data_IF_823330391025
#
_entry.id   IF_823330391025
#
_cell.length_a   1.000
_cell.length_b   1.000
_cell.length_c   1.000
_cell.angle_alpha   90.00
_cell.angle_beta   90.00
_cell.angle_gamma   90.00
#
_symmetry.space_group_name_H-M   'P 1'
#
loop_
_entity.id
_entity.type
_entity.pdbx_description
1 polymer ?
#
# COMPACT_ATOMS: atom_id res chain seq x y z
N UNK A 1 14.11 13.61 20.27
CA UNK A 1 12.57 14.15 19.98
C UNK A 1 11.99 13.07 20.63
N UNK A 2 10.60 12.50 20.95
CA UNK A 2 10.38 11.58 21.06
C UNK A 2 10.29 10.40 19.90
N UNK A 3 9.46 10.60 19.20
CA UNK A 3 9.34 10.65 17.60
C UNK A 3 10.81 9.92 16.80
N UNK A 4 11.93 9.82 17.13
CA UNK A 4 12.82 9.57 16.74
C UNK A 4 13.72 8.60 17.80
N UNK A 5 12.99 8.47 18.75
CA UNK A 5 13.44 6.83 19.66
C UNK A 5 12.87 5.73 19.37
N UNK A 6 13.88 4.96 18.31
CA UNK A 6 13.78 3.47 18.11
C UNK A 6 13.92 2.69 18.83
N UNK A 7 13.59 1.64 18.77
CA UNK A 7 13.87 0.13 19.53
C UNK A 7 13.75 -0.91 18.93
N UNK A 8 15.21 -1.59 18.80
CA UNK A 8 14.99 -2.45 17.64
C UNK A 8 14.79 -3.92 18.41
N UNK A 9 14.05 -3.78 19.65
CA UNK A 9 13.61 -5.17 19.98
C UNK A 9 12.95 -6.07 18.91
N UNK A 10 12.66 -6.50 18.76
CA UNK A 10 12.04 -7.46 17.97
C UNK A 10 10.06 -7.89 18.31
N UNK A 11 10.12 -8.42 19.26
CA UNK A 11 9.15 -8.34 20.52
C UNK A 11 8.98 -7.25 21.18
N UNK A 12 7.65 -7.07 21.24
CA UNK A 12 6.63 -6.52 22.05
C UNK A 12 6.22 -6.72 23.45
N UNK A 13 5.83 -5.87 24.26
CA UNK A 13 4.56 -7.00 25.51
C UNK A 13 4.02 -7.48 24.58
N UNK A 14 3.00 -6.74 23.18
CA UNK A 14 1.90 -7.65 23.58
C UNK A 14 2.20 -7.41 21.42
N UNK A 15 2.79 -8.73 21.70
CA UNK A 15 2.94 -9.18 20.01
C UNK A 15 2.00 -9.68 19.25
N UNK A 16 1.70 -9.45 17.39
CA UNK A 16 0.89 -9.98 17.36
C UNK A 16 0.48 -11.42 17.00
N UNK A 17 1.60 -12.47 17.50
CA UNK A 17 1.94 -13.65 17.36
C UNK A 17 0.97 -14.70 18.56
N UNK A 18 0.81 -13.67 19.56
CA UNK A 18 -0.17 -13.80 20.94
C UNK A 18 -1.71 -13.77 20.22
N UNK A 19 -2.06 -13.36 19.60
CA UNK A 19 -3.64 -13.51 18.76
C UNK A 19 -3.31 -14.53 17.91
N UNK A 20 -2.72 -14.13 16.68
CA UNK A 20 -2.73 -14.66 15.11
C UNK A 20 -2.03 -15.88 15.25
N UNK A 21 -1.67 -16.99 14.40
CA UNK A 21 -0.81 -17.92 14.41
C UNK A 21 -1.17 -18.20 12.85
N UNK A 22 0.13 -18.70 12.32
CA UNK A 22 0.39 -19.45 10.93
C UNK A 22 -1.33 -20.08 10.45
N UNK A 23 -1.48 -19.51 10.05
CA UNK A 23 -2.97 -20.45 8.97
C UNK A 23 -2.51 -21.54 8.21
N UNK A 24 -3.20 -22.46 8.08
CA UNK A 24 -2.70 -23.88 7.09
C UNK A 24 -3.42 -23.30 6.20
N UNK A 25 -2.44 -23.54 4.72
CA UNK A 25 -3.40 -23.13 3.54
C UNK A 25 -3.57 -22.07 3.01
N UNK A 26 -2.84 -20.55 4.17
CA UNK A 26 -2.87 -19.31 3.75
C UNK A 26 -1.64 -18.85 2.29
N UNK A 27 -2.62 -18.29 1.77
CA UNK A 27 -1.57 -17.83 0.66
C UNK A 27 -0.52 -17.03 0.75
N UNK A 28 0.77 -16.96 0.32
CA UNK A 28 2.25 -16.67 0.88
C UNK A 28 2.15 -14.67 0.26
N UNK A 29 1.08 -14.39 -1.02
CA UNK A 29 1.29 -13.17 -1.00
C UNK A 29 -0.35 -12.99 -1.27
N UNK A 30 -0.44 -11.56 -0.65
CA UNK A 30 -1.90 -10.97 -0.15
C UNK A 30 -1.74 -10.06 -1.64
N UNK A 31 -3.04 -9.39 -1.94
CA UNK A 31 -3.32 -8.37 -2.16
C UNK A 31 -4.51 -7.07 -1.50
N UNK A 32 -4.14 -6.21 -1.20
CA UNK A 32 -5.21 -5.22 -0.03
C UNK A 32 -5.02 -4.03 -1.07
N UNK A 33 -6.35 -3.20 -0.88
CA UNK A 33 -6.35 -1.62 -1.20
C UNK A 33 -7.81 -1.07 -0.38
N UNK A 34 -6.94 0.14 -0.34
CA UNK A 34 -8.48 1.07 1.01
C UNK A 34 -9.32 1.52 0.20
N UNK A 35 -9.64 1.21 -1.53
CA UNK A 35 -11.60 1.34 -1.67
C UNK A 35 -12.32 0.49 -1.63
N UNK A 36 -12.98 0.71 -0.56
CA UNK A 36 -14.23 -0.50 -0.59
C UNK A 36 -14.97 -1.03 -1.95
N UNK A 37 -15.38 0.09 -2.52
CA UNK A 37 -16.12 -0.34 -3.39
C UNK A 37 -14.74 -1.26 -4.71
N UNK A 38 -13.44 -0.71 -4.73
CA UNK A 38 -12.90 -1.63 -5.67
C UNK A 38 -12.86 -2.61 -5.22
N UNK A 39 -12.39 -3.00 -3.69
CA UNK A 39 -12.03 -3.83 -3.17
C UNK A 39 -13.51 -5.13 -3.18
N UNK A 40 -14.31 -4.91 -3.22
CA UNK A 40 -15.80 -5.73 -3.04
C UNK A 40 -15.73 -6.25 -4.71
N UNK A 41 -15.75 -5.21 -5.74
CA UNK A 41 -15.46 -5.63 -7.29
C UNK A 41 -14.51 -6.48 -7.18
N UNK A 42 -13.31 -6.38 -7.19
CA UNK A 42 -12.24 -7.78 -7.26
C UNK A 42 -12.50 -8.62 -6.59
N UNK A 43 -13.20 -9.06 -5.11
CA UNK A 43 -13.51 -9.85 -4.42
C UNK A 43 -14.91 -10.74 -5.63
N UNK A 44 -15.97 -10.15 -6.49
CA UNK A 44 -16.77 -10.42 -6.54
C UNK A 44 -16.04 -11.37 -8.24
N UNK A 45 -15.44 -10.10 -8.87
CA UNK A 45 -14.57 -10.80 -10.07
C UNK A 45 -14.13 -11.83 -9.93
N UNK A 46 -12.88 -12.14 -8.73
CA UNK A 46 -12.25 -13.39 -8.92
C UNK A 46 -13.25 -14.68 -7.92
N UNK A 47 -14.47 -14.21 -8.01
CA UNK A 47 -15.45 -15.22 -7.03
C UNK A 47 -14.47 -15.73 -5.77
N UNK A 48 -13.68 -14.86 -4.77
CA UNK A 48 -12.90 -15.28 -4.13
C UNK A 48 -14.15 -15.50 -2.63
N UNK A 49 -13.46 -16.58 -2.39
CA UNK A 49 -13.74 -17.22 -0.93
C UNK A 49 -13.66 -16.65 0.26
N UNK A 50 -14.49 -16.37 1.27
CA UNK A 50 -14.01 -16.03 2.57
C UNK A 50 -13.06 -16.92 3.63
N UNK A 51 -12.06 -16.57 4.25
CA UNK A 51 -10.87 -17.68 4.60
C UNK A 51 -10.32 -17.33 6.05
N UNK A 52 -10.75 -15.63 6.43
CA UNK A 52 -10.21 -15.34 8.15
C UNK A 52 -10.77 -13.97 7.72
N UNK A 53 -9.95 -13.36 8.86
CA UNK A 53 -10.56 -11.91 9.16
C UNK A 53 -9.44 -11.14 9.79
N UNK A 54 -9.44 -9.96 9.88
CA UNK A 54 -8.46 -9.04 10.74
C UNK A 54 -9.79 -8.40 11.49
N UNK A 55 -9.13 -7.66 12.50
CA UNK A 55 -10.41 -7.24 13.47
C UNK A 55 -9.80 -5.91 14.09
N UNK A 56 -10.58 -5.09 14.21
CA UNK A 56 -10.06 -4.02 15.09
C UNK A 56 -11.27 -3.69 16.19
N UNK A 57 -11.03 -2.74 17.02
CA UNK A 57 -12.02 -2.61 17.84
C UNK A 57 -12.93 -1.57 17.27
N UNK A 58 -13.33 -1.10 16.44
CA UNK A 58 -14.14 -0.18 15.27
C UNK A 58 -15.04 -0.89 13.98
N UNK A 59 -13.88 -2.24 13.41
CA UNK A 59 -14.40 -3.06 12.53
C UNK A 59 -13.64 -4.11 11.87
N UNK A 60 -14.71 -4.99 11.64
CA UNK A 60 -13.86 -6.17 11.04
C UNK A 60 -13.47 -6.39 9.56
N UNK A 61 -12.58 -6.94 8.92
CA UNK A 61 -12.03 -7.08 7.25
C UNK A 61 -11.92 -8.04 7.62
N UNK A 62 -13.03 -8.78 6.38
CA UNK A 62 -12.79 -9.81 6.03
C UNK A 62 -11.16 -10.42 5.18
N UNK A 63 -10.79 -11.76 4.99
CA UNK A 63 -9.83 -12.20 4.54
C UNK A 63 -10.09 -13.16 3.85
N UNK A 64 -10.21 -12.86 2.35
CA UNK A 64 -10.29 -13.92 0.85
C UNK A 64 -9.28 -14.66 0.26
N UNK A 65 -9.81 -15.69 0.14
CA UNK A 65 -8.64 -16.19 -0.78
C UNK A 65 -9.35 -16.69 -2.24
N UNK A 66 -8.53 -16.46 -3.26
CA UNK A 66 -9.00 -16.13 -5.05
C UNK A 66 -7.99 -16.66 -5.64
N UNK A 67 -8.02 -17.94 -6.68
CA UNK A 67 -7.43 -18.17 -7.69
C UNK A 67 -7.08 -17.49 -8.94
N UNK A 68 -6.00 -16.84 -9.14
CA UNK A 68 -5.35 -16.55 -10.71
C UNK A 68 -4.36 -16.90 -11.04
N UNK A 69 -4.52 -17.47 -12.42
CA UNK A 69 -3.32 -18.39 -13.18
C UNK A 69 -2.89 -19.64 -12.48
N UNK A 70 -3.46 -20.29 -11.77
CA UNK A 70 -3.43 -21.28 -10.48
C UNK A 70 -2.42 -21.16 -9.57
N UNK A 71 -2.17 -19.54 -9.01
CA UNK A 71 -1.78 -19.17 -8.04
C UNK A 71 -2.61 -18.73 -6.86
N UNK A 72 -2.86 -19.36 -5.94
CA UNK A 72 -3.97 -18.53 -4.83
C UNK A 72 -3.33 -17.75 -4.17
N UNK A 73 -4.33 -16.34 -3.81
CA UNK A 73 -3.71 -15.30 -3.45
C UNK A 73 -4.80 -14.68 -2.27
N UNK A 74 -4.39 -14.48 -1.00
CA UNK A 74 -4.89 -13.87 -0.42
C UNK A 74 -5.92 -12.16 -0.09
N UNK A 75 -7.19 -11.98 -0.51
CA UNK A 75 -7.31 -10.96 -0.43
C UNK A 75 -7.75 -10.00 0.82
N UNK A 76 -7.60 -9.10 1.27
CA UNK A 76 -8.14 -8.07 2.31
C UNK A 76 -8.57 -6.45 2.31
N UNK A 77 -8.97 -5.93 2.97
CA UNK A 77 -9.37 -4.70 2.84
C UNK A 77 -8.04 -3.91 3.58
N UNK A 78 -7.82 -2.64 3.20
CA UNK A 78 -6.74 -2.10 4.07
C UNK A 78 -7.72 -1.07 4.79
N UNK A 79 -7.71 -0.66 6.02
CA UNK A 79 -7.90 0.56 6.56
C UNK A 79 -6.75 1.82 6.24
N UNK A 80 -7.75 3.03 6.25
CA UNK A 80 -7.00 4.01 5.89
C UNK A 80 -6.25 4.76 7.64
N UNK A 81 -5.14 5.15 6.91
CA UNK A 81 -4.17 5.77 8.36
C UNK A 81 -3.01 4.26 8.87
N UNK A 82 -1.72 5.06 8.61
CA UNK A 82 -0.50 4.47 8.77
C UNK A 82 -0.65 3.30 10.26
N UNK A 83 -1.51 3.57 11.49
CA UNK A 83 -1.19 2.83 12.41
C UNK A 83 -2.47 1.61 12.08
N UNK A 84 -3.67 2.24 11.84
CA UNK A 84 -4.64 0.95 11.25
C UNK A 84 -3.71 0.21 10.06
N UNK A 85 -3.97 0.76 8.72
CA UNK A 85 -3.13 -0.27 7.62
C UNK A 85 -1.46 -1.11 8.43
N UNK A 86 -0.56 -1.02 9.34
CA UNK A 86 0.83 -1.36 9.61
C UNK A 86 -0.30 -1.95 10.78
N UNK A 87 -0.83 -2.13 11.45
CA UNK A 87 -1.58 -3.14 12.72
C UNK A 87 -2.04 -4.45 11.81
N UNK A 88 -3.12 -4.28 10.51
CA UNK A 88 -3.76 -5.26 9.79
C UNK A 88 -1.92 -6.11 9.42
N UNK A 89 -1.23 -5.56 8.64
CA UNK A 89 -0.05 -5.71 8.20
C UNK A 89 1.05 -6.73 9.26
N UNK A 90 1.33 -6.31 10.13
CA UNK A 90 1.53 -7.55 11.15
C UNK A 90 0.57 -8.39 11.48
N UNK A 91 -0.68 -8.14 11.88
CA UNK A 91 -2.11 -9.72 12.12
C UNK A 91 -1.21 -10.73 10.75
N UNK A 92 -1.91 -9.76 8.90
CA UNK A 92 -1.62 -11.01 8.16
C UNK A 92 -0.27 -11.57 8.11
N UNK A 93 0.72 -10.73 8.54
CA UNK A 93 2.29 -11.52 8.30
C UNK A 93 2.29 -12.66 9.42
N UNK A 94 1.55 -12.37 10.63
CA UNK A 94 1.56 -13.24 11.61
C UNK A 94 0.75 -14.76 11.05
N UNK A 95 -0.43 -14.41 10.42
CA UNK A 95 -1.24 -15.38 9.73
C UNK A 95 -0.18 -16.66 8.71
N UNK A 96 1.05 -15.91 8.49
CA UNK A 96 1.84 -16.48 7.43
C UNK A 96 2.04 -15.94 6.03
N UNK A 97 1.30 -15.12 5.98
CA UNK A 97 1.58 -13.93 4.39
C UNK A 97 3.18 -13.36 4.37
N UNK A 98 3.96 -13.59 3.46
CA UNK A 98 5.06 -13.28 3.31
C UNK A 98 5.57 -12.05 2.71
N UNK A 99 4.41 -11.23 1.52
CA UNK A 99 4.45 -10.20 0.42
C UNK A 99 2.98 -9.93 0.85
N UNK A 100 2.63 -8.65 1.03
CA UNK A 100 1.74 -7.49 0.70
C UNK A 100 1.93 -6.64 -1.00
N UNK A 101 0.59 -7.12 -1.53
CA UNK A 101 1.04 -5.95 -3.07
C UNK A 101 0.07 -5.27 -2.73
N UNK A 102 0.01 -4.01 -2.20
CA UNK A 102 -0.46 -2.62 -1.84
C UNK A 102 -0.79 -1.63 -2.86
N UNK A 103 -2.14 -1.27 -3.19
CA UNK A 103 -2.48 -0.44 -4.36
C UNK A 103 -3.71 0.80 -3.17
N UNK A 104 -3.40 1.77 -4.00
CA UNK A 104 -4.47 3.10 -3.29
C UNK A 104 -4.15 4.30 -4.20
N UNK A 105 -5.12 5.09 -4.10
CA UNK A 105 -5.18 6.78 -4.45
C UNK A 105 -4.10 7.28 -3.72
N UNK A 106 -3.40 8.01 -4.50
CA UNK A 106 -2.86 9.45 -4.03
C UNK A 106 -2.78 10.70 -4.50
N UNK A 107 -2.69 11.87 -3.94
CA UNK A 107 -2.85 12.78 -4.68
C UNK A 107 -1.38 13.39 -4.84
N UNK A 108 -1.58 14.24 -6.60
CA UNK A 108 -0.27 14.48 -7.27
C UNK A 108 0.41 15.48 -7.09
N UNK A 109 1.37 15.90 -6.83
CA UNK A 109 2.12 16.74 -6.81
C UNK A 109 2.78 17.47 -7.71
N UNK A 110 2.19 17.00 -8.92
CA UNK A 110 2.91 17.46 -10.43
C UNK A 110 1.41 17.25 -11.14
N UNK A 111 1.03 18.60 -11.96
CA UNK A 111 -0.24 18.57 -12.72
C UNK A 111 -0.39 17.85 -14.07
N UNK A 112 1.38 17.44 -14.33
CA UNK A 112 1.28 17.00 -15.79
C UNK A 112 1.47 15.19 -15.77
N UNK A 113 1.06 14.53 -14.17
CA UNK A 113 0.54 13.34 -14.09
C UNK A 113 -0.92 13.13 -14.31
N UNK A 114 -1.31 12.17 -15.29
CA UNK A 114 -2.84 12.18 -15.86
C UNK A 114 -3.16 11.24 -14.33
N UNK A 115 -4.63 11.82 -14.79
CA UNK A 115 -5.31 11.20 -14.19
C UNK A 115 -5.54 9.86 -14.22
N UNK A 116 -5.92 8.66 -13.06
CA UNK A 116 -5.25 6.79 -12.83
C UNK A 116 -4.29 6.45 -13.30
N UNK A 117 -3.30 7.56 -13.74
CA UNK A 117 -1.97 7.07 -13.69
C UNK A 117 -0.79 6.42 -12.56
N UNK A 118 -0.18 5.34 -13.43
CA UNK A 118 0.28 4.31 -12.35
C UNK A 118 1.63 4.99 -12.06
N UNK A 119 1.50 5.25 -10.87
CA UNK A 119 2.69 5.50 -9.68
C UNK A 119 3.01 4.04 -8.81
N UNK A 120 4.53 4.29 -9.12
CA UNK A 120 5.56 3.87 -8.04
C UNK A 120 6.86 4.05 -7.62
N UNK A 121 6.48 4.25 -5.93
CA UNK A 121 7.28 5.13 -5.48
C UNK A 121 8.67 4.32 -4.84
N UNK A 122 9.84 5.31 -5.36
CA UNK A 122 11.47 4.50 -4.89
C UNK A 122 11.65 4.81 -3.72
N UNK A 123 11.60 5.60 -2.90
CA UNK A 123 10.84 6.12 -1.32
C UNK A 123 10.41 7.08 -1.26
N UNK A 124 9.77 6.99 0.24
CA UNK A 124 8.67 7.76 0.71
C UNK A 124 9.59 8.65 2.29
N UNK A 125 9.08 10.12 2.11
CA UNK A 125 8.77 10.82 2.53
C UNK A 125 8.61 10.68 3.95
N UNK A 126 8.68 10.29 5.41
CA UNK A 126 8.36 10.30 7.04
C UNK A 126 7.94 11.41 6.98
N UNK A 127 6.50 12.18 6.81
CA UNK A 127 5.65 12.92 7.73
C UNK A 127 4.52 12.17 8.23
N UNK A 128 4.58 10.92 9.20
CA UNK A 128 4.07 10.36 9.74
C UNK A 128 4.48 9.70 10.93
N UNK A 129 3.97 9.09 12.19
CA UNK A 129 4.44 8.92 13.41
C UNK A 129 4.73 7.24 13.44
N UNK A 130 4.24 6.92 12.85
CA UNK A 130 3.67 5.01 12.67
C UNK A 130 5.28 4.37 12.31
N UNK A 131 5.82 4.92 11.29
CA UNK A 131 7.31 4.31 10.66
C UNK A 131 8.79 4.54 11.44
N UNK A 132 8.77 5.55 12.47
CA UNK A 132 9.79 5.87 13.59
C UNK A 132 9.44 4.72 14.65
N UNK A 133 8.46 3.68 15.02
CA UNK A 133 8.28 2.75 15.65
C UNK A 133 9.37 1.55 15.05
N UNK A 134 9.08 1.59 14.00
CA UNK A 134 9.82 0.18 13.01
C UNK A 134 11.04 0.53 11.95
N UNK A 135 11.55 1.71 12.56
CA UNK A 135 12.73 2.13 11.23
C UNK A 135 13.55 3.13 12.09
N UNK A 136 14.67 3.03 12.46
CA UNK A 136 15.57 4.38 12.99
C UNK A 136 14.94 5.68 12.63
N UNK A 137 15.36 6.82 12.95
CA UNK A 137 14.75 7.90 12.82
C UNK A 137 15.85 8.13 11.22
N UNK A 138 14.81 8.82 10.12
CA UNK A 138 15.76 9.69 9.10
C UNK A 138 14.35 10.16 8.37
N UNK A 139 14.47 11.32 7.38
CA UNK A 139 13.56 11.83 7.00
C UNK A 139 12.79 11.14 5.96
N UNK A 140 13.65 9.81 4.93
CA UNK A 140 12.90 8.68 3.99
C UNK A 140 13.26 7.66 4.64
N UNK A 141 12.91 7.03 3.89
CA UNK A 141 12.74 5.53 4.03
C UNK A 141 12.76 4.93 2.21
N UNK A 142 13.83 3.69 1.87
CA UNK A 142 13.46 2.73 0.66
C UNK A 142 12.15 2.22 0.56
N UNK A 143 11.48 2.31 -0.63
CA UNK A 143 10.48 1.63 -0.88
C UNK A 143 10.81 0.30 -1.79
N UNK A 144 9.56 -0.97 -1.62
CA UNK A 144 9.81 -2.13 -2.64
C UNK A 144 10.79 -2.12 -3.68
N UNK A 145 11.23 -2.64 -2.17
CA UNK A 145 13.29 -3.15 -2.46
C UNK A 145 13.37 -3.86 -3.62
N UNK A 146 12.71 -5.18 -2.93
CA UNK A 146 12.79 -6.75 -3.86
C UNK A 146 11.70 -6.46 -4.72
N UNK A 147 10.56 -6.03 -5.28
CA UNK A 147 9.46 -6.20 -6.25
C UNK A 147 9.53 -5.39 -7.35
N UNK A 148 10.20 -4.27 -7.27
CA UNK A 148 10.47 -3.06 -7.84
C UNK A 148 9.92 -3.54 -9.52
N UNK A 149 11.41 -4.13 -9.79
CA UNK A 149 11.67 -4.60 -11.39
C UNK A 149 11.32 -5.00 -11.88
N UNK A 150 10.27 -6.40 -10.93
CA UNK A 150 9.20 -7.05 -11.66
C UNK A 150 8.31 -6.59 -12.14
N UNK A 151 7.96 -5.62 -11.09
CA UNK A 151 6.45 -4.57 -11.22
C UNK A 151 6.83 -3.74 -12.46
N UNK A 152 7.80 -3.15 -12.72
CA UNK A 152 7.87 -2.16 -14.13
C UNK A 152 7.98 -3.32 -15.51
N UNK A 153 8.61 -4.18 -15.23
CA UNK A 153 9.08 -5.19 -16.07
C UNK A 153 7.61 -5.52 -16.69
N UNK A 154 6.58 -6.19 -16.10
CA UNK A 154 5.59 -6.59 -16.21
C UNK A 154 4.61 -5.03 -16.44
N UNK A 155 4.72 -4.24 -16.35
CA UNK A 155 3.66 -3.33 -16.75
C UNK A 155 4.08 -2.52 -18.20
N UNK A 156 5.59 -2.87 -18.51
CA UNK A 156 6.41 -2.69 -19.73
C UNK A 156 5.43 -3.76 -20.90
N UNK A 157 5.90 -4.77 -20.54
CA UNK A 157 4.73 -5.96 -20.88
C UNK A 157 3.59 -5.92 -21.24
N UNK A 158 2.26 -5.32 -20.64
CA UNK A 158 1.36 -4.54 -20.81
C UNK A 158 1.35 -3.39 -21.48
N UNK A 159 2.62 -2.59 -21.93
CA UNK A 159 2.01 -1.26 -22.44
C UNK A 159 1.77 0.04 -21.57
N UNK A 160 1.97 -0.24 -19.95
CA UNK A 160 1.43 0.42 -19.62
C UNK A 160 2.37 1.36 -18.47
N UNK A 161 2.48 2.68 -18.81
CA UNK A 161 3.29 4.20 -18.66
C UNK A 161 3.40 3.75 -17.10
N UNK A 162 4.17 4.01 -16.33
CA UNK A 162 4.39 4.04 -14.75
C UNK A 162 5.01 5.58 -14.65
N UNK A 163 4.50 6.40 -13.55
CA UNK A 163 5.71 7.43 -12.94
C UNK A 163 6.57 6.66 -11.80
N UNK A 164 7.34 6.74 -11.66
CA UNK A 164 8.65 6.83 -10.26
C UNK A 164 8.95 7.82 -9.68
N UNK A 165 8.98 7.80 -8.74
CA UNK A 165 9.64 8.82 -7.72
C UNK A 165 9.36 8.63 -6.25
N UNK A 166 9.54 9.67 -5.23
CA UNK A 166 9.22 10.01 -4.27
C UNK A 166 8.15 10.01 -3.83
N UNK A 167 7.68 9.35 -2.75
CA UNK A 167 5.95 9.66 -2.17
C UNK A 167 6.34 10.74 -1.11
N UNK A 168 5.01 10.99 -0.26
CA UNK A 168 5.01 12.10 0.56
C UNK A 168 4.27 11.39 1.72
N UNK A 169 4.23 10.59 2.67
CA UNK A 169 3.54 10.17 3.26
C UNK A 169 3.11 10.75 4.76
N UNK A 170 2.06 11.08 4.98
CA UNK A 170 1.01 11.91 5.67
C UNK A 170 0.46 11.41 6.24
N UNK A 171 0.09 11.71 8.44
CA UNK A 171 -0.52 11.44 9.04
C UNK A 171 -2.36 12.49 8.65
N UNK A 172 -2.12 13.13 7.70
CA UNK A 172 -2.90 14.38 7.94
C UNK A 172 -3.25 15.23 6.69
N UNK A 173 -4.39 14.66 5.97
CA UNK A 173 -4.52 14.98 4.65
C UNK A 173 -4.72 16.34 4.63
N UNK A 174 -5.94 16.87 5.84
CA UNK A 174 -6.62 18.13 5.69
C UNK A 174 -5.48 19.53 6.10
N UNK A 175 -4.09 19.33 6.59
CA UNK A 175 -2.94 19.77 6.48
C UNK A 175 -1.91 19.86 5.81
N UNK A 176 -2.37 19.30 4.75
CA UNK A 176 -1.14 19.49 2.73
C UNK A 176 -1.66 20.82 2.47
N UNK A 177 -0.83 21.94 2.93
CA UNK A 177 -1.23 23.65 2.96
C UNK A 177 -0.02 23.52 1.58
N UNK A 178 -0.16 24.43 0.96
CA UNK A 178 0.23 25.20 -0.44
C UNK A 178 1.84 25.03 -0.41
N UNK A 179 2.46 25.71 0.96
CA UNK A 179 3.69 25.47 1.51
C UNK A 179 4.38 24.45 1.85
N UNK A 180 3.72 23.79 2.49
CA UNK A 180 4.26 22.41 2.53
C UNK A 180 4.22 21.55 1.53
N UNK A 181 3.18 21.72 0.53
CA UNK A 181 3.08 20.60 -0.49
C UNK A 181 4.02 21.36 -1.51
N UNK A 182 4.47 22.56 -1.57
CA UNK A 182 5.58 23.01 -2.11
C UNK A 182 7.27 22.59 -2.06
N UNK A 183 7.28 22.90 -0.50
CA UNK A 183 8.30 22.19 0.36
C UNK A 183 8.50 20.64 0.12
N UNK A 184 7.89 19.57 -0.24
CA UNK A 184 7.52 18.23 -0.59
C UNK A 184 7.93 18.48 -2.40
N UNK A 185 7.32 19.05 -3.00
CA UNK A 185 7.63 19.19 -4.45
C UNK A 185 9.12 19.27 -4.57
N UNK A 186 9.96 20.03 -3.77
CA UNK A 186 11.01 20.67 -4.09
C UNK A 186 11.85 19.50 -3.68
N UNK A 187 11.38 18.70 -2.87
CA UNK A 187 12.11 17.62 -2.09
C UNK A 187 12.02 16.33 -3.00
N UNK A 188 11.47 16.59 -4.04
CA UNK A 188 11.18 15.69 -5.58
C UNK A 188 10.26 14.40 -5.38
N UNK A 189 9.13 15.17 -4.18
CA UNK A 189 7.90 14.12 -4.15
C UNK A 189 7.36 14.52 -5.68
N UNK A 190 6.27 13.01 -6.21
CA UNK A 190 5.83 13.39 -6.91
C UNK A 190 4.09 13.01 -6.49
N UNK A 191 4.03 12.74 -5.49
CA UNK A 191 2.41 12.53 -4.80
C UNK A 191 2.91 12.29 -3.29
N UNK A 192 1.79 12.29 -2.76
CA UNK A 192 1.30 12.10 -1.46
C UNK A 192 0.16 11.22 -1.35
N UNK A 193 0.57 10.35 0.10
CA UNK A 193 -0.52 9.21 0.61
C UNK A 193 0.17 9.66 2.12
N UNK A 194 -0.55 8.23 2.67
CA UNK A 194 -0.55 8.12 4.02
C UNK A 194 -0.36 6.93 4.65
N UNK A 195 0.39 5.82 4.54
CA UNK A 195 0.76 4.38 4.70
C UNK A 195 2.02 4.05 4.23
N UNK A 196 2.70 4.85 3.26
CA UNK A 196 3.84 4.49 2.03
C UNK A 196 4.93 3.92 3.07
N UNK A 197 5.46 4.89 3.65
CA UNK A 197 6.29 5.06 5.04
C UNK A 197 6.63 4.03 5.25
N UNK A 198 5.36 4.03 6.60
CA UNK A 198 4.78 2.99 7.98
C UNK A 198 4.62 1.67 7.21
N UNK A 199 4.38 1.36 5.76
CA UNK A 199 4.06 0.20 5.45
C UNK A 199 5.33 -0.61 4.65
N UNK A 200 6.24 0.22 4.12
CA UNK A 200 7.41 -0.29 4.19
C UNK A 200 8.49 -0.47 5.51
N UNK A 201 8.44 0.28 6.29
CA UNK A 201 9.02 0.28 7.51
C UNK A 201 8.85 -1.03 8.50
N UNK A 202 7.73 -1.25 8.62
CA UNK A 202 6.78 -2.55 9.19
C UNK A 202 7.42 -4.03 8.35
N UNK A 203 7.58 -3.85 6.99
CA UNK A 203 8.05 -4.62 6.24
C UNK A 203 8.76 -5.28 6.52
N UNK A 204 10.28 -4.04 6.33
CA UNK A 204 11.33 -4.50 6.60
C UNK A 204 11.75 -4.90 8.08
N UNK A 205 11.23 -4.58 9.17
CA UNK A 205 11.84 -4.79 10.37
C UNK A 205 11.04 -5.98 10.66
N UNK A 206 10.11 -6.54 10.37
CA UNK A 206 9.94 -7.86 10.52
C UNK A 206 10.11 -9.02 9.14
N UNK A 207 11.22 -8.37 8.36
CA UNK A 207 11.86 -9.39 7.02
C UNK A 207 10.87 -10.09 6.29
N UNK A 208 10.05 -9.11 5.81
CA UNK A 208 8.59 -9.45 5.04
C UNK A 208 8.97 -8.42 3.73
N UNK A 209 8.29 -8.83 2.68
CA UNK A 209 8.10 -7.29 1.68
C UNK A 209 6.35 -7.00 1.56
N UNK A 210 6.61 -5.92 0.84
CA UNK A 210 5.28 -4.99 0.24
C UNK A 210 6.03 -4.20 -1.08
N UNK A 211 5.02 -4.88 -2.08
CA UNK A 211 5.11 -3.60 -3.40
C UNK A 211 3.39 -2.92 -2.71
N UNK A 212 4.08 -1.47 -3.08
CA UNK A 212 3.31 -1.07 -3.06
C UNK A 212 2.87 0.05 -4.30
N UNK A 213 2.09 0.00 -4.70
CA UNK A 213 1.64 1.19 -5.90
C UNK A 213 0.77 2.02 -5.87
N UNK A 214 0.91 3.23 -6.42
CA UNK A 214 -0.79 4.56 -6.52
C UNK A 214 -1.43 4.24 -7.84
N UNK A 215 -2.39 4.51 -8.10
CA UNK A 215 -2.62 5.69 -9.26
C UNK A 215 -3.18 6.38 -8.61
N UNK A 216 -3.07 7.84 -9.66
CA UNK A 216 -3.42 9.28 -9.39
C UNK A 216 -4.53 9.39 -9.32
N UNK A 217 -5.34 10.25 -8.17
CA UNK A 217 -6.72 10.63 -8.17
C UNK A 217 -6.79 12.03 -8.25
N UNK A 218 -6.14 12.55 -7.04
CA UNK A 218 -6.70 14.61 -6.86
C UNK A 218 -5.58 15.00 -7.46
N UNK A 219 -5.19 16.38 -7.73
CA UNK A 219 -4.56 16.98 -7.81
C UNK A 219 -4.27 18.43 -7.57
N UNK A 220 -3.25 18.55 -6.00
CA UNK A 220 -2.75 19.05 -5.44
C UNK A 220 -2.24 20.25 -5.70
N UNK A 221 -1.31 20.30 -6.99
CA UNK A 221 -0.51 21.35 -7.95
C UNK A 221 -1.83 22.28 -8.99
N UNK A 222 -2.94 22.39 -8.81
CA UNK A 222 -3.80 23.21 -9.43
C UNK A 222 -4.02 24.19 -8.34
N UNK A 223 -4.42 25.37 -8.79
CA UNK A 223 -4.56 26.64 -8.13
C UNK A 223 -5.81 26.60 -7.73
N UNK A 224 -6.66 25.36 -7.45
CA UNK A 224 -7.98 25.04 -6.68
C UNK A 224 -8.12 23.73 -6.87
N UNK A 225 -8.32 22.78 -5.23
CA UNK A 225 -7.85 21.53 -5.37
C UNK A 225 -8.59 20.83 -6.46
N UNK A 226 -8.19 19.76 -7.23
CA UNK A 226 -9.31 19.21 -8.73
C UNK A 226 -9.35 17.66 -7.76
N UNK A 227 -10.16 17.10 -7.74
CA UNK A 227 -11.11 16.07 -7.13
C UNK A 227 -10.71 14.95 -8.55
N UNK A 228 -10.47 15.19 -9.59
CA UNK A 228 -9.90 14.11 -10.12
C UNK A 228 -11.12 12.64 -10.20
N UNK A 229 -10.36 11.90 -9.95
CA UNK A 229 -11.34 10.37 -9.69
C UNK A 229 -11.14 9.84 -8.36
N UNK A 230 -10.87 10.84 -7.93
CA UNK A 230 -10.93 10.34 -6.30
C UNK A 230 -12.24 9.87 -5.54
N UNK A 231 -13.12 10.26 -5.70
CA UNK A 231 -14.54 9.66 -5.91
C UNK A 231 -14.58 8.15 -6.46
N UNK A 232 -15.49 7.31 -5.30
CA UNK A 232 -15.66 5.73 -5.78
C UNK A 232 -16.20 5.40 -6.89
N UNK A 233 -16.92 6.76 -7.59
CA UNK A 233 -17.94 6.35 -8.89
C UNK A 233 -17.71 6.87 -9.85
N UNK A 234 -16.13 7.65 -9.82
CA UNK A 234 -15.61 8.02 -10.84
C UNK A 234 -14.28 7.03 -11.37
N UNK A 235 -14.29 6.93 -12.59
CA UNK A 235 -13.24 6.01 -13.92
C UNK A 235 -13.36 4.71 -12.90
N UNK A 236 -14.59 4.19 -12.89
CA UNK A 236 -14.59 2.49 -12.66
C UNK A 236 -13.83 1.60 -13.10
N UNK A 237 -13.74 1.44 -14.50
CA UNK A 237 -12.98 0.60 -15.39
C UNK A 237 -11.75 0.89 -15.45
N UNK A 238 -11.04 2.34 -14.90
CA UNK A 238 -9.58 2.34 -14.89
C UNK A 238 -9.17 1.77 -13.60
N UNK A 239 -9.88 1.89 -12.05
CA UNK A 239 -9.81 1.18 -10.73
C UNK A 239 -9.71 -0.14 -10.91
N UNK A 240 -10.17 -0.74 -12.01
CA UNK A 240 -10.79 -2.36 -12.23
C UNK A 240 -9.49 -2.67 -12.74
N UNK A 241 -9.07 -1.87 -13.85
CA UNK A 241 -7.73 -2.49 -14.47
C UNK A 241 -6.41 -2.39 -13.73
N UNK A 242 -6.77 -1.38 -12.40
CA UNK A 242 -5.73 -1.09 -11.44
C UNK A 242 -5.85 -2.39 -10.74
N UNK A 243 -6.65 -2.83 -9.92
CA UNK A 243 -6.81 -4.23 -9.54
C UNK A 243 -6.68 -5.17 -9.57
N UNK A 244 -6.61 -5.21 -10.99
CA UNK A 244 -6.48 -6.09 -12.13
C UNK A 244 -4.64 -6.26 -12.21
N UNK A 245 -4.07 -5.24 -12.52
CA UNK A 245 -2.85 -5.17 -12.03
C UNK A 245 -2.31 -5.85 -11.11
N UNK A 246 -2.70 -5.13 -9.94
CA UNK A 246 -2.30 -5.59 -8.83
C UNK A 246 -2.65 -7.24 -8.67
N UNK A 247 -3.28 -7.89 -8.48
CA UNK A 247 -3.24 -9.51 -8.55
C UNK A 247 -2.91 -10.34 -9.87
N UNK A 248 -2.29 -9.47 -10.81
CA UNK A 248 -1.14 -9.91 -11.98
C UNK A 248 0.25 -9.72 -10.97
N UNK A 249 0.72 -8.60 -10.37
CA UNK A 249 1.50 -8.31 -9.90
C UNK A 249 1.79 -9.90 -8.86
N UNK A 250 0.88 -10.10 -7.63
CA UNK A 250 0.69 -11.30 -7.24
C UNK A 250 0.77 -12.29 -7.42
N UNK A 251 0.93 -12.61 -8.56
CA UNK A 251 0.82 -13.80 -9.07
C UNK A 251 2.35 -14.01 -10.07
N UNK A 252 2.47 -12.82 -10.35
CA UNK A 252 4.57 -12.94 -10.70
C UNK A 252 5.06 -12.77 -9.37
N UNK A 253 5.03 -12.12 -8.30
CA UNK A 253 5.16 -12.09 -6.96
C UNK A 253 5.51 -14.10 -6.50
N UNK A 254 4.26 -14.20 -6.31
CA UNK A 254 4.49 -16.06 -5.86
C UNK A 254 4.90 -16.42 -6.78
N UNK A 255 5.47 -16.39 -7.94
CA UNK A 255 6.05 -17.66 -9.13
C UNK A 255 7.53 -16.83 -8.88
N UNK A 256 7.82 -16.39 -8.31
CA UNK A 256 9.17 -15.48 -8.37
C UNK A 256 9.68 -15.96 -6.62
N UNK A 257 9.07 -16.26 -5.94
CA UNK A 257 9.12 -16.94 -4.77
C UNK A 257 8.97 -17.71 -4.33
N UNK A 258 10.22 -18.92 -4.12
CA UNK A 258 9.83 -20.52 -4.15
C UNK A 258 9.25 -20.58 -2.23
#
# INVERSE_FOLDING_TARGET
>A
MILTEFDPAEKAIFDPTMLFSPVPGMPKVAVSCFATETFQRMVRAMNAQPTGQLKCACQIFPIYKAEMDGVEIALYQSGVGAPLCVGEMEEIFAMGVETVVLFGTCGVLDRAIEDCAIILPTSALRDEGTSYHYAPAADEIEVNLRHRQLFLDMLAEKGVSCVTGKVWTTDSMYRETREKTARRKDAGCVCVDMECASCAAVAQFRGKNVLQFFYAADNLDAEVWDERSLSNNARVEDKDAVAMLALGAAVRVSRAEP
#
